data_IF_001844847477
#
_entry.id   IF_001844847477
#
_cell.length_a   1.000
_cell.length_b   1.000
_cell.length_c   1.000
_cell.angle_alpha   90.00
_cell.angle_beta   90.00
_cell.angle_gamma   90.00
#
_symmetry.space_group_name_H-M   'P 1'
#
loop_
_entity.id
_entity.type
_entity.pdbx_description
1 polymer ?
#
# COMPACT_ATOMS: atom_id res chain seq x y z
N UNK A 1 21.77 -14.35 -17.86
CA UNK A 1 21.76 -14.38 -16.18
C UNK A 1 20.32 -15.01 -16.17
N UNK A 2 20.36 -16.34 -15.55
CA UNK A 2 18.90 -16.72 -14.62
C UNK A 2 18.29 -15.66 -13.90
N UNK A 3 17.12 -15.64 -14.55
CA UNK A 3 16.34 -14.69 -13.45
C UNK A 3 16.10 -14.67 -11.83
N UNK A 4 16.56 -13.85 -11.44
CA UNK A 4 16.04 -14.57 -10.19
C UNK A 4 14.89 -14.84 -9.47
N UNK A 5 14.61 -15.67 -8.42
CA UNK A 5 13.18 -16.36 -8.21
C UNK A 5 12.78 -15.20 -6.86
N UNK A 6 11.50 -15.19 -6.82
CA UNK A 6 11.06 -13.99 -6.01
C UNK A 6 9.60 -14.38 -5.52
N UNK A 7 9.77 -14.44 -3.81
CA UNK A 7 8.63 -14.80 -3.10
C UNK A 7 8.10 -13.82 -3.08
N UNK A 8 6.28 -13.78 -3.25
CA UNK A 8 5.32 -13.08 -2.73
C UNK A 8 4.89 -13.51 -1.60
N UNK A 9 4.56 -12.59 -0.79
CA UNK A 9 3.98 -12.91 0.61
C UNK A 9 2.77 -12.41 1.08
N UNK A 10 1.89 -12.20 -0.10
CA UNK A 10 0.53 -11.11 -0.01
C UNK A 10 -0.63 -11.34 1.02
N UNK A 11 -1.38 -10.71 0.96
CA UNK A 11 -2.81 -10.51 1.98
C UNK A 11 -2.99 -9.25 2.76
N UNK A 12 -4.42 -9.90 3.28
CA UNK A 12 -5.04 -8.39 3.89
C UNK A 12 -4.00 -7.68 5.20
N UNK A 13 -4.35 -6.33 5.66
CA UNK A 13 -4.00 -6.55 7.06
C UNK A 13 -4.59 -7.61 8.42
N UNK A 14 -3.54 -8.06 8.95
CA UNK A 14 -3.56 -8.72 10.45
C UNK A 14 -3.70 -10.36 10.03
N UNK A 15 -3.54 -10.40 8.43
CA UNK A 15 -3.59 -11.70 8.15
C UNK A 15 -2.18 -12.78 8.38
N UNK A 16 -1.18 -12.32 9.11
CA UNK A 16 -0.01 -12.67 9.75
C UNK A 16 0.94 -13.34 8.56
N UNK A 17 1.34 -12.39 7.62
CA UNK A 17 2.39 -11.93 6.63
C UNK A 17 3.79 -12.14 7.26
N UNK A 18 4.18 -10.94 7.91
CA UNK A 18 5.03 -10.92 8.83
C UNK A 18 5.64 -11.64 9.58
N UNK A 19 4.70 -12.80 10.41
CA UNK A 19 5.07 -14.30 11.58
C UNK A 19 5.97 -15.25 10.45
N UNK A 20 4.97 -14.94 8.80
CA UNK A 20 5.17 -16.08 7.87
C UNK A 20 7.05 -15.62 7.26
N UNK A 21 6.96 -14.67 6.93
CA UNK A 21 8.05 -14.32 6.20
C UNK A 21 9.08 -14.23 7.50
N UNK A 22 8.63 -13.94 8.34
CA UNK A 22 9.95 -14.68 9.89
C UNK A 22 10.06 -15.51 10.11
N UNK A 23 9.45 -16.37 9.83
CA UNK A 23 9.63 -18.03 9.97
C UNK A 23 10.03 -18.27 9.40
N UNK A 24 10.01 -18.32 7.63
CA UNK A 24 10.72 -18.46 6.16
C UNK A 24 12.54 -18.10 6.57
N UNK A 25 12.66 -16.97 7.56
CA UNK A 25 13.72 -16.37 7.52
C UNK A 25 14.67 -17.13 8.17
N UNK A 26 14.35 -17.90 9.11
CA UNK A 26 15.09 -18.93 9.94
C UNK A 26 15.41 -20.31 9.09
N UNK A 27 14.65 -20.49 7.68
CA UNK A 27 15.03 -21.75 7.34
C UNK A 27 15.63 -21.49 5.78
N UNK A 28 15.76 -20.12 5.35
CA UNK A 28 16.12 -19.60 3.69
C UNK A 28 17.14 -18.19 4.20
N UNK A 29 18.62 -18.05 3.59
CA UNK A 29 18.71 -16.51 3.88
C UNK A 29 17.96 -15.59 2.71
N UNK A 30 16.93 -15.33 3.30
CA UNK A 30 16.10 -13.97 2.55
C UNK A 30 16.67 -12.53 2.45
N UNK A 31 16.14 -11.93 2.37
CA UNK A 31 16.14 -10.25 2.69
C UNK A 31 14.63 -10.12 2.47
N UNK A 32 13.49 -9.45 3.43
CA UNK A 32 12.24 -8.46 3.05
C UNK A 32 12.15 -7.01 2.32
N UNK A 33 11.74 -7.18 1.06
CA UNK A 33 11.25 -5.42 1.00
C UNK A 33 9.80 -5.89 1.42
N UNK A 34 9.24 -4.72 1.61
CA UNK A 34 8.38 -4.49 2.81
C UNK A 34 7.04 -3.95 0.96
N UNK A 35 5.83 -4.59 1.07
CA UNK A 35 5.09 -3.90 -0.15
C UNK A 35 3.64 -3.25 1.00
N UNK A 36 3.97 -2.36 1.38
CA UNK A 36 3.38 -1.47 2.34
C UNK A 36 3.35 0.36 2.20
N UNK A 37 2.12 0.59 1.83
CA UNK A 37 2.57 2.33 1.65
C UNK A 37 2.30 2.91 2.77
N UNK A 38 2.55 2.41 3.81
CA UNK A 38 2.43 3.34 5.56
C UNK A 38 3.87 2.85 6.20
N UNK A 39 4.31 1.78 6.01
CA UNK A 39 5.49 1.53 6.91
C UNK A 39 6.81 2.33 6.04
N UNK A 40 6.82 2.64 5.03
CA UNK A 40 7.77 3.88 4.14
C UNK A 40 7.93 5.36 4.88
N UNK A 41 7.32 5.69 5.86
CA UNK A 41 7.04 6.76 7.25
C UNK A 41 8.05 6.66 7.72
N UNK A 42 9.07 7.37 8.07
CA UNK A 42 10.09 7.98 9.46
C UNK A 42 8.52 7.77 10.18
N UNK A 43 8.97 7.50 11.82
CA UNK A 43 8.47 7.49 13.08
C UNK A 43 7.18 7.27 13.21
N UNK A 44 6.24 6.56 12.14
CA UNK A 44 4.71 5.81 12.03
C UNK A 44 5.03 4.40 11.92
N UNK A 45 4.93 4.37 13.23
CA UNK A 45 5.39 2.51 13.81
C UNK A 45 4.48 2.43 14.33
N UNK A 46 3.52 2.32 15.66
CA UNK A 46 2.45 1.48 16.39
C UNK A 46 1.42 1.62 15.46
N UNK A 47 1.09 2.40 14.85
CA UNK A 47 -0.22 2.59 14.06
C UNK A 47 -0.25 2.28 12.43
N UNK A 48 1.31 1.84 12.10
CA UNK A 48 1.38 1.10 10.79
C UNK A 48 1.65 -0.66 11.47
N UNK A 49 2.06 -0.81 12.19
CA UNK A 49 2.39 -1.89 13.06
C UNK A 49 3.55 -2.56 12.37
N UNK A 50 4.90 -1.83 12.23
CA UNK A 50 5.75 -1.62 11.98
C UNK A 50 6.84 -2.85 12.28
N UNK A 51 7.23 -3.50 11.97
CA UNK A 51 8.36 -4.32 12.43
C UNK A 51 8.95 -4.19 13.73
N UNK A 52 8.79 -4.27 14.86
CA UNK A 52 10.07 -3.90 16.37
C UNK A 52 11.72 -4.08 15.97
N UNK A 53 12.55 -3.70 16.67
CA UNK A 53 13.85 -3.92 16.26
C UNK A 53 14.22 -5.12 17.02
N UNK A 54 13.60 -6.06 17.58
CA UNK A 54 13.65 -7.74 17.28
C UNK A 54 13.68 -8.00 15.71
N UNK A 55 12.44 -8.34 15.65
CA UNK A 55 12.13 -8.10 13.95
C UNK A 55 13.06 -7.85 12.53
N UNK A 56 13.38 -6.71 12.89
CA UNK A 56 13.96 -6.00 12.04
C UNK A 56 15.74 -6.63 12.16
N UNK A 57 16.41 -6.44 13.49
CA UNK A 57 17.16 -7.61 13.43
C UNK A 57 17.29 -9.26 13.38
N UNK A 58 16.39 -9.65 12.86
CA UNK A 58 16.41 -10.87 12.77
C UNK A 58 16.74 -11.04 11.07
N UNK A 59 16.06 -10.14 10.29
CA UNK A 59 15.78 -10.41 8.57
C UNK A 59 16.55 -8.61 8.26
N UNK A 60 17.18 -8.88 7.31
CA UNK A 60 16.97 -7.70 6.40
C UNK A 60 15.72 -6.88 6.08
N UNK A 61 15.10 -5.89 6.61
CA UNK A 61 13.72 -5.38 5.87
C UNK A 61 14.46 -4.21 4.49
N UNK A 62 13.60 -3.94 3.53
CA UNK A 62 14.17 -2.85 2.70
C UNK A 62 12.71 -1.91 2.65
N UNK A 63 12.81 -1.20 2.36
CA UNK A 63 11.55 0.16 1.94
C UNK A 63 10.88 0.27 3.17
N UNK A 64 11.56 0.01 4.55
CA UNK A 64 10.61 1.30 5.67
C UNK A 64 11.89 2.09 5.92
N UNK A 65 10.84 3.37 6.85
CA UNK A 65 11.78 4.12 6.97
C UNK A 65 12.48 5.26 6.05
N UNK A 66 12.01 5.29 4.74
CA UNK A 66 12.86 5.51 3.56
C UNK A 66 12.34 7.51 3.41
N UNK A 67 10.99 7.59 3.74
CA UNK A 67 10.76 9.09 3.51
C UNK A 67 10.22 9.67 4.69
N UNK A 68 9.90 10.68 4.83
CA UNK A 68 9.73 11.81 5.77
C UNK A 68 8.08 11.60 5.87
N UNK A 69 7.50 11.84 6.73
CA UNK A 69 5.24 11.85 6.74
C UNK A 69 5.18 13.08 5.34
N UNK A 70 5.79 13.86 5.31
CA UNK A 70 5.81 14.80 4.44
C UNK A 70 5.77 15.17 2.74
N UNK A 71 6.73 13.82 2.60
CA UNK A 71 7.14 13.38 1.40
C UNK A 71 5.92 12.45 0.59
N UNK A 72 5.78 12.26 -0.56
CA UNK A 72 5.41 10.98 -1.52
C UNK A 72 6.05 10.18 -1.57
N UNK A 73 5.51 8.80 -1.53
CA UNK A 73 6.03 8.12 -2.48
C UNK A 73 5.54 6.76 -3.54
N UNK A 74 5.50 7.53 -4.33
CA UNK A 74 4.61 6.75 -5.72
C UNK A 74 4.34 4.94 -5.93
N UNK A 75 3.57 4.36 -6.68
CA UNK A 75 3.82 2.91 -7.39
C UNK A 75 5.15 2.85 -8.11
N UNK A 76 5.04 4.34 -8.78
CA UNK A 76 6.32 3.67 -9.44
C UNK A 76 7.68 4.01 -9.02
N UNK A 77 8.31 4.43 -8.21
CA UNK A 77 9.04 5.01 -7.34
C UNK A 77 9.27 3.17 -6.56
N UNK A 78 7.98 2.93 -6.23
CA UNK A 78 8.22 1.27 -5.68
C UNK A 78 8.70 0.31 -6.42
N UNK A 79 7.91 0.44 -7.91
CA UNK A 79 8.41 -0.84 -8.99
C UNK A 79 10.00 -0.42 -9.16
N UNK A 80 10.67 0.95 -9.25
CA UNK A 80 12.01 1.00 -9.52
C UNK A 80 12.95 0.73 -8.38
N UNK A 81 12.18 0.77 -7.29
CA UNK A 81 13.19 0.62 -5.92
C UNK A 81 13.40 -0.94 -6.24
N UNK A 82 12.28 -1.30 -5.61
CA UNK A 82 11.88 -2.82 -5.88
C UNK A 82 12.91 -3.85 -7.08
N UNK A 83 12.75 -3.37 -8.42
CA UNK A 83 13.56 -3.96 -9.28
C UNK A 83 15.15 -3.80 -9.00
N UNK A 84 15.21 -2.31 -8.59
CA UNK A 84 16.82 -2.47 -7.99
C UNK A 84 17.16 -3.90 -6.76
N UNK A 85 16.48 -3.68 -5.65
CA UNK A 85 16.25 -4.29 -4.41
C UNK A 85 16.96 -6.21 -4.80
N UNK A 86 15.77 -6.20 -5.51
CA UNK A 86 15.64 -7.87 -6.31
C UNK A 86 16.62 -8.11 -6.60
N UNK A 87 17.88 -7.51 -7.56
CA UNK A 87 19.07 -7.87 -8.15
C UNK A 87 19.88 -7.98 -6.95
N UNK A 88 20.22 -6.85 -6.43
CA UNK A 88 21.35 -6.39 -5.41
C UNK A 88 21.25 -7.93 -4.34
N UNK A 89 19.56 -7.88 -3.75
CA UNK A 89 19.36 -8.90 -2.77
C UNK A 89 20.23 -10.15 -3.72
N UNK A 90 19.51 -10.77 -5.11
CA UNK A 90 20.05 -11.85 -5.74
C UNK A 90 21.59 -11.91 -5.94
N UNK A 91 22.13 -10.66 -6.09
CA UNK A 91 23.77 -11.05 -5.89
C UNK A 91 24.50 -11.25 -4.79
N UNK A 92 23.91 -10.98 -4.10
CA UNK A 92 24.01 -11.35 -2.40
C UNK A 92 24.21 -12.77 -1.96
N UNK A 93 23.13 -13.74 -3.31
CA UNK A 93 23.14 -15.02 -3.35
C UNK A 93 21.93 -15.56 -2.01
N UNK A 94 21.13 -13.93 -2.15
CA UNK A 94 19.81 -14.04 -1.45
C UNK A 94 18.46 -14.27 -1.46
N UNK A 95 17.59 -14.82 -1.20
CA UNK A 95 15.83 -14.79 -1.84
C UNK A 95 15.22 -13.44 -1.49
N UNK A 96 14.88 -12.59 -2.55
CA UNK A 96 14.22 -11.67 -2.20
C UNK A 96 12.59 -12.29 -1.94
N UNK A 97 12.25 -11.46 -0.79
CA UNK A 97 10.53 -11.93 -0.32
C UNK A 97 10.11 -10.37 -0.35
N UNK A 98 9.27 -10.59 -1.25
CA UNK A 98 8.06 -9.41 -1.33
C UNK A 98 7.07 -9.47 0.17
N UNK A 99 6.99 -9.02 0.60
CA UNK A 99 5.89 -8.76 1.94
C UNK A 99 4.77 -7.30 2.06
N UNK A 100 3.76 -8.18 2.49
CA UNK A 100 2.83 -6.87 1.99
C UNK A 100 1.17 -6.84 1.69
N UNK A 101 0.97 -6.38 1.68
CA UNK A 101 -0.67 -5.67 0.99
C UNK A 101 -1.26 -4.66 0.29
N UNK A 102 0.19 -3.83 -0.08
CA UNK A 102 -0.26 -2.28 -0.92
C UNK A 102 -0.42 -3.12 -2.51
N UNK A 103 -1.77 -3.48 -2.75
CA UNK A 103 -2.15 -4.30 -4.22
C UNK A 103 -1.62 -3.61 -5.15
N UNK A 104 -2.16 -1.88 -4.71
CA UNK A 104 -1.32 -1.07 -6.27
C UNK A 104 0.36 -0.67 -6.47
N UNK A 105 0.79 -1.48 -5.65
CA UNK A 105 2.28 -1.81 -5.45
C UNK A 105 3.11 -3.09 -6.28
N UNK A 106 2.16 -4.10 -6.01
CA UNK A 106 1.97 -5.44 -6.67
C UNK A 106 1.68 -5.57 -8.28
N UNK A 107 0.90 -4.87 -8.53
CA UNK A 107 0.01 -4.41 -9.76
C UNK A 107 1.84 -3.42 -10.46
N UNK A 108 1.88 -2.51 -9.76
CA UNK A 108 2.87 -1.40 -10.82
C UNK A 108 4.02 -2.15 -10.45
N UNK A 109 4.92 -3.17 -9.90
CA UNK A 109 6.22 -4.07 -9.88
C UNK A 109 5.56 -5.18 -11.11
N UNK A 110 4.34 -5.78 -11.23
CA UNK A 110 4.14 -7.14 -12.22
C UNK A 110 3.53 -6.69 -13.63
N UNK A 111 2.95 -5.73 -13.98
CA UNK A 111 2.26 -5.01 -15.24
C UNK A 111 3.19 -3.82 -15.40
N UNK A 112 3.30 -3.40 -16.44
CA UNK A 112 3.93 -1.93 -17.24
C UNK A 112 2.81 -0.99 -16.84
N UNK A 113 3.64 0.24 -15.71
CA UNK A 113 3.41 1.21 -15.99
C UNK A 113 3.09 2.36 -16.99
N UNK A 114 2.21 2.38 -17.29
CA UNK A 114 2.10 3.66 -18.38
C UNK A 114 2.68 4.76 -18.01
N UNK A 115 3.82 5.16 -18.48
CA UNK A 115 4.18 6.95 -18.35
C UNK A 115 3.51 7.92 -18.44
N UNK A 116 3.08 7.85 -17.45
CA UNK A 116 1.90 8.92 -16.61
C UNK A 116 2.91 10.26 -16.71
N UNK A 117 2.46 11.25 -17.18
CA UNK A 117 2.73 12.83 -16.83
C UNK A 117 3.49 13.32 -15.27
N UNK A 118 4.71 13.50 -14.93
CA UNK A 118 5.01 13.34 -14.01
C UNK A 118 3.54 14.38 -12.66
N UNK A 119 3.37 14.52 -11.74
CA UNK A 119 2.32 15.74 -11.10
C UNK A 119 3.01 16.52 -10.88
N UNK A 120 1.75 17.50 -11.37
CA UNK A 120 2.35 18.98 -10.84
C UNK A 120 1.91 19.93 -9.45
N UNK A 121 2.37 20.30 -8.38
CA UNK A 121 1.91 20.89 -7.42
C UNK A 121 0.86 22.03 -7.45
N UNK A 122 1.42 23.21 -8.35
CA UNK A 122 0.76 23.90 -9.18
C UNK A 122 -0.64 23.43 -9.47
N UNK A 123 -0.89 22.79 -10.59
CA UNK A 123 -1.73 22.46 -11.31
C UNK A 123 -2.95 21.58 -10.18
N UNK A 124 -2.25 20.78 -9.31
CA UNK A 124 -3.42 19.95 -8.16
C UNK A 124 -3.75 20.98 -7.31
N UNK A 125 -3.10 21.93 -6.73
CA UNK A 125 -3.71 22.93 -5.83
C UNK A 125 -4.57 23.83 -7.02
N UNK A 126 -4.69 24.10 -8.17
CA UNK A 126 -5.50 24.84 -8.80
C UNK A 126 -6.72 24.26 -8.99
N UNK A 127 -6.41 22.82 -9.23
CA UNK A 127 -7.60 21.71 -9.56
C UNK A 127 -8.83 21.68 -8.06
N UNK A 128 -7.60 21.50 -7.02
CA UNK A 128 -8.42 21.47 -5.65
C UNK A 128 -9.18 22.79 -4.93
N UNK A 129 -8.09 23.64 -5.31
CA UNK A 129 -9.26 25.10 -5.37
C UNK A 129 -10.60 24.95 -6.02
N UNK A 130 -10.36 24.97 -7.23
CA UNK A 130 -11.79 24.60 -8.09
C UNK A 130 -12.91 24.15 -7.46
N UNK A 131 -12.24 22.37 -7.54
CA UNK A 131 -13.10 21.55 -6.42
C UNK A 131 -13.71 22.05 -5.08
N UNK A 132 -12.74 22.93 -4.56
CA UNK A 132 -13.59 23.48 -3.11
C UNK A 132 -14.78 24.46 -3.65
N UNK A 133 -14.49 24.93 -4.66
CA UNK A 133 -15.40 26.16 -4.99
C UNK A 133 -17.15 25.88 -5.82
N UNK A 134 -16.74 24.55 -6.10
CA UNK A 134 -18.08 23.71 -7.45
C UNK A 134 -18.25 22.58 -7.08
N UNK A 135 -17.46 21.52 -6.61
CA UNK A 135 -17.75 20.93 -6.02
C UNK A 135 -17.08 19.36 -6.87
N UNK A 136 -16.98 18.44 -6.22
CA UNK A 136 -16.29 17.43 -7.54
C UNK A 136 -17.09 16.90 -8.50
N UNK A 137 -18.84 16.85 -7.85
CA UNK A 137 -19.22 16.55 -9.21
C UNK A 137 -19.17 17.14 -10.04
N UNK A 138 -19.04 18.47 -10.11
CA UNK A 138 -19.03 19.53 -10.91
C UNK A 138 -17.72 19.49 -11.75
N UNK A 139 -16.51 19.03 -11.22
CA UNK A 139 -15.23 18.83 -11.83
C UNK A 139 -15.51 17.33 -12.67
N UNK A 140 -15.83 16.02 -12.25
CA UNK A 140 -16.17 15.29 -13.01
C UNK A 140 -17.32 15.58 -14.37
N UNK A 141 -17.65 16.56 -14.33
CA UNK A 141 -18.59 17.03 -15.86
C UNK A 141 -17.61 17.67 -16.53
N UNK A 142 -16.52 18.37 -15.86
CA UNK A 142 -15.38 19.06 -16.35
C UNK A 142 -14.64 18.12 -17.25
N UNK A 143 -14.22 16.77 -16.51
CA UNK A 143 -13.51 15.84 -16.57
C UNK A 143 -14.20 15.28 -17.83
N UNK A 144 -15.38 14.77 -17.89
CA UNK A 144 -16.56 14.42 -18.61
C UNK A 144 -16.13 15.27 -20.31
N UNK A 145 -16.20 16.48 -20.54
CA UNK A 145 -15.84 16.94 -21.64
C UNK A 145 -14.59 16.76 -22.51
N UNK A 146 -13.41 16.14 -20.95
CA UNK A 146 -12.05 16.00 -22.16
C UNK A 146 -12.04 14.56 -22.05
N UNK A 147 -12.27 13.85 -21.69
CA UNK A 147 -11.88 12.37 -21.01
C UNK A 147 -13.29 11.58 -20.85
N UNK A 148 -14.27 11.43 -21.76
CA UNK A 148 -15.58 10.98 -21.53
C UNK A 148 -15.23 9.42 -20.89
N UNK A 149 -14.35 8.48 -21.72
CA UNK A 149 -13.98 7.28 -21.21
C UNK A 149 -13.43 6.80 -20.03
N UNK A 150 -12.44 8.52 -19.82
CA UNK A 150 -12.13 7.85 -18.07
C UNK A 150 -13.43 8.47 -17.75
N UNK A 151 -14.08 9.63 -17.56
CA UNK A 151 -15.45 9.87 -16.78
C UNK A 151 -16.29 8.53 -16.41
N UNK A 152 -16.66 7.89 -17.43
CA UNK A 152 -17.62 7.16 -17.47
C UNK A 152 -17.06 6.02 -16.16
N UNK A 153 -15.90 5.80 -16.10
CA UNK A 153 -15.43 5.03 -14.58
C UNK A 153 -15.35 5.41 -13.76
N UNK A 154 -15.42 6.66 -13.36
CA UNK A 154 -15.50 7.22 -12.21
C UNK A 154 -16.59 7.44 -11.90
N UNK A 155 -17.12 7.57 -10.04
CA UNK A 155 -17.83 7.69 -9.61
C UNK A 155 -17.08 9.59 -9.62
N UNK A 156 -18.85 10.44 -9.46
CA UNK A 156 -18.58 11.62 -9.85
C UNK A 156 -17.76 12.62 -7.80
N UNK A 157 -17.76 11.43 -7.22
CA UNK A 157 -17.18 12.27 -5.90
C UNK A 157 -15.68 11.11 -5.72
N UNK A 158 -15.44 10.58 -6.64
CA UNK A 158 -13.88 10.01 -6.51
C UNK A 158 -12.83 11.35 -6.90
N UNK A 159 -13.01 12.11 -5.83
CA UNK A 159 -11.80 13.34 -5.69
C UNK A 159 -10.18 12.93 -6.25
N UNK A 160 -10.05 11.92 -5.87
CA UNK A 160 -8.61 11.65 -6.74
C UNK A 160 -8.02 11.39 -7.80
N UNK A 161 -9.37 10.37 -7.84
CA UNK A 161 -8.99 9.67 -9.66
C UNK A 161 -9.53 11.36 -10.49
N UNK A 162 -10.43 11.65 -10.23
CA UNK A 162 -10.81 13.02 -11.05
C UNK A 162 -9.96 13.78 -11.00
N UNK A 163 -9.45 14.12 -10.13
CA UNK A 163 -8.10 15.27 -9.69
C UNK A 163 -6.96 14.84 -10.46
N UNK A 164 -6.41 13.71 -10.35
CA UNK A 164 -5.32 13.23 -11.46
C UNK A 164 -5.50 12.83 -12.79
N UNK A 165 -6.91 12.85 -13.45
CA UNK A 165 -7.22 12.47 -14.74
C UNK A 165 -7.04 14.25 -15.47
N UNK A 166 -7.58 14.96 -14.99
CA UNK A 166 -7.58 16.38 -14.80
C UNK A 166 -5.81 17.17 -15.07
N UNK A 167 -5.23 16.83 -13.91
CA UNK A 167 -3.71 16.75 -13.87
C UNK A 167 -3.27 16.54 -14.84
N UNK A 168 -3.31 15.19 -15.33
CA UNK A 168 -2.71 14.80 -16.64
C UNK A 168 -3.10 15.55 -17.60
N UNK A 169 -4.27 15.73 -18.20
CA UNK A 169 -4.68 16.48 -19.44
C UNK A 169 -4.12 17.99 -18.98
N UNK A 170 -4.38 19.01 -18.13
CA UNK A 170 -3.44 19.79 -17.55
C UNK A 170 -1.86 20.23 -18.02
N UNK A 171 -0.73 18.76 -17.24
CA UNK A 171 0.02 18.84 -17.73
C UNK A 171 0.23 18.60 -19.22
N UNK A 172 -0.04 17.54 -20.00
CA UNK A 172 0.26 16.94 -21.02
C UNK A 172 -0.89 17.92 -22.59
N UNK A 173 -1.37 18.36 -22.36
CA UNK A 173 -2.74 19.08 -23.23
C UNK A 173 -3.56 16.88 -23.74
N UNK A 174 -3.13 15.74 -23.14
CA UNK A 174 -3.78 14.56 -23.93
C UNK A 174 -4.54 13.96 -22.82
N UNK A 175 -5.81 13.45 -22.68
CA UNK A 175 -6.22 12.48 -22.30
C UNK A 175 -5.73 11.32 -21.46
N UNK A 176 -5.67 11.48 -19.98
CA UNK A 176 -5.28 9.85 -19.58
C UNK A 176 -6.30 8.72 -20.33
N UNK A 177 -7.37 8.54 -20.86
CA UNK A 177 -7.55 7.35 -21.61
C UNK A 177 -6.65 6.94 -23.00
N UNK A 178 -5.92 8.19 -23.43
CA UNK A 178 -5.05 8.19 -24.41
C UNK A 178 -3.57 7.61 -24.15
N UNK A 179 -3.63 8.11 -23.07
CA UNK A 179 -2.11 7.75 -22.51
C UNK A 179 -2.14 5.70 -22.12
N UNK A 180 -3.74 5.32 -21.63
CA UNK A 180 -3.58 4.20 -21.18
C UNK A 180 -3.73 3.09 -22.35
N UNK A 181 -4.36 3.55 -23.50
CA UNK A 181 -4.34 2.74 -25.13
C UNK A 181 -2.75 2.85 -25.68
N UNK A 182 -1.83 3.52 -25.24
CA UNK A 182 -0.78 3.26 -26.31
C UNK A 182 -0.10 2.96 -25.58
N UNK A 183 -0.38 2.40 -24.15
CA UNK A 183 0.54 1.39 -23.52
C UNK A 183 0.55 -0.11 -24.03
N UNK A 184 0.91 -0.86 -24.78
CA UNK A 184 1.24 -1.94 -25.48
C UNK A 184 2.14 -2.63 -25.02
N UNK A 185 3.28 -2.25 -24.87
CA UNK A 185 4.71 -2.84 -24.68
C UNK A 185 4.18 -3.91 -23.42
N UNK A 186 4.50 -5.19 -23.98
CA UNK A 186 4.76 -6.49 -23.21
C UNK A 186 5.81 -6.33 -22.62
N UNK A 187 5.66 -5.94 -20.98
CA UNK A 187 6.83 -5.74 -20.27
C UNK A 187 7.11 -7.00 -19.41
N UNK A 188 8.02 -7.70 -20.24
CA UNK A 188 8.72 -8.85 -19.72
C UNK A 188 9.86 -8.52 -18.21
N UNK A 189 9.26 -9.37 -17.11
CA UNK A 189 9.79 -9.31 -15.84
C UNK A 189 11.42 -9.82 -16.04
N UNK A 190 12.14 -9.22 -15.33
CA UNK A 190 13.56 -9.71 -14.65
C UNK A 190 13.82 -10.30 -13.59
N UNK A 191 12.64 -10.88 -13.57
CA UNK A 191 12.41 -12.45 -12.40
C UNK A 191 11.11 -13.27 -12.73
N UNK A 192 11.71 -14.27 -11.68
CA UNK A 192 10.57 -15.54 -11.82
C UNK A 192 9.18 -14.85 -10.72
N UNK A 193 8.28 -14.35 -10.39
CA UNK A 193 7.31 -14.59 -9.42
C UNK A 193 6.99 -15.68 -8.74
N UNK A 194 6.92 -15.82 -7.50
CA UNK A 194 5.76 -16.71 -6.72
C UNK A 194 4.76 -16.34 -6.08
N UNK A 195 3.87 -16.13 -6.29
CA UNK A 195 2.58 -15.29 -5.43
C UNK A 195 2.23 -16.25 -4.55
N UNK A 196 2.10 -15.54 -3.27
CA UNK A 196 0.96 -16.20 -2.47
C UNK A 196 0.28 -14.98 -1.77
N UNK A 197 -1.05 -15.90 -1.63
CA UNK A 197 -2.05 -15.18 -0.74
C UNK A 197 -2.34 -15.51 0.55
N UNK A 198 -2.01 -14.95 1.66
CA UNK A 198 -2.25 -15.60 3.15
C UNK A 198 -3.70 -14.78 3.25
N UNK A 199 -4.79 -15.32 3.24
CA UNK A 199 -6.22 -15.57 3.66
C UNK A 199 -6.62 -16.26 4.50
N UNK A 200 -7.60 -16.28 5.55
CA UNK A 200 -8.02 -17.03 6.33
C UNK A 200 -8.97 -17.34 5.70
N UNK A 201 -9.65 -18.81 5.71
CA UNK A 201 -10.98 -18.84 5.48
C UNK A 201 -12.06 -18.54 6.03
N UNK A 202 -11.74 -17.95 7.25
CA UNK A 202 -13.30 -17.07 7.63
C UNK A 202 -12.95 -15.82 7.95
N UNK A 203 -14.05 -15.06 7.88
CA UNK A 203 -13.64 -13.80 7.55
C UNK A 203 -13.48 -13.03 8.74
N UNK A 204 -14.72 -13.86 9.78
CA UNK A 204 -14.72 -13.51 11.25
C UNK A 204 -13.46 -13.49 11.92
N UNK A 205 -12.57 -14.42 11.33
CA UNK A 205 -11.24 -14.57 12.57
C UNK A 205 -10.34 -13.65 11.72
N UNK A 206 -10.39 -12.61 10.59
CA UNK A 206 -9.36 -11.59 10.53
C UNK A 206 -10.04 -10.69 10.95
N UNK A 207 -11.28 -10.01 11.22
CA UNK A 207 -12.41 -9.01 11.73
C UNK A 207 -11.76 -8.71 13.33
N UNK A 208 -11.60 -10.28 13.89
CA UNK A 208 -11.26 -10.39 15.59
C UNK A 208 -9.61 -10.15 15.48
N UNK A 209 -9.02 -10.42 14.83
CA UNK A 209 -7.49 -9.74 14.36
C UNK A 209 -7.45 -8.79 14.35
N UNK A 210 -8.39 -7.44 13.60
CA UNK A 210 -8.18 -6.43 13.03
C UNK A 210 -8.58 -5.74 14.53
N UNK A 211 -9.79 -5.61 15.39
CA UNK A 211 -10.03 -5.30 16.51
C UNK A 211 -9.53 -5.69 17.46
N UNK A 212 -9.03 -6.58 17.88
CA UNK A 212 -7.54 -6.57 18.69
C UNK A 212 -6.76 -6.16 18.62
N UNK A 213 -6.29 -5.83 17.44
CA UNK A 213 -4.66 -5.32 17.00
C UNK A 213 -5.20 -3.72 17.03
N UNK A 214 -5.92 -3.35 16.70
CA UNK A 214 -6.71 -1.75 16.75
C UNK A 214 -6.46 -1.43 18.31
N UNK A 215 -6.75 -2.20 19.27
CA UNK A 215 -6.85 -1.99 20.69
C UNK A 215 -5.40 -2.21 21.09
N UNK A 216 -4.65 -3.11 21.07
CA UNK A 216 -3.24 -3.35 21.36
C UNK A 216 -2.31 -1.69 20.60
N UNK A 217 -2.68 -1.17 19.45
CA UNK A 217 -1.84 0.04 19.31
C UNK A 217 -2.10 0.56 20.34
N UNK A 218 -3.56 1.10 20.66
CA UNK A 218 -3.66 2.23 21.45
C UNK A 218 -3.32 1.99 22.77
N UNK A 219 -3.20 1.02 23.36
CA UNK A 219 -2.53 0.42 24.75
C UNK A 219 -1.19 0.32 24.82
N UNK A 220 -0.79 0.42 23.03
CA UNK A 220 0.70 0.92 23.06
C UNK A 220 1.30 1.77 22.85
N UNK A 221 0.53 3.19 23.29
CA UNK A 221 0.88 4.25 22.93
C UNK A 221 1.05 5.05 21.41
N UNK A 222 -0.18 4.65 20.53
CA UNK A 222 -0.69 4.83 19.33
C UNK A 222 -1.04 6.50 19.27
N UNK A 223 -1.63 7.27 20.30
CA UNK A 223 -1.96 8.22 20.78
C UNK A 223 -1.02 9.12 20.85
N UNK A 224 -0.22 8.83 21.38
CA UNK A 224 1.36 9.49 21.66
C UNK A 224 2.04 9.76 20.77
N UNK A 225 2.24 8.85 19.65
CA UNK A 225 2.83 8.43 18.46
C UNK A 225 2.51 9.79 17.54
N UNK A 226 1.01 9.93 17.83
CA UNK A 226 -0.08 11.12 16.69
C UNK A 226 0.11 12.01 17.33
N UNK A 227 0.11 12.47 18.88
CA UNK A 227 0.73 13.53 19.05
C UNK A 227 1.91 14.08 18.74
N UNK A 228 3.00 13.39 19.07
CA UNK A 228 4.52 13.32 18.67
C UNK A 228 4.21 13.62 16.88
N UNK A 229 3.29 13.10 16.20
CA UNK A 229 3.73 13.36 14.68
C UNK A 229 2.64 14.76 14.38
N UNK A 230 1.63 15.51 15.12
CA UNK A 230 1.42 17.00 15.25
C UNK A 230 1.56 17.84 15.60
N UNK A 231 2.77 17.65 16.66
CA UNK A 231 3.56 18.74 17.60
C UNK A 231 4.81 18.68 16.59
N UNK A 232 5.19 18.03 15.53
CA UNK A 232 5.74 18.62 14.42
C UNK A 232 5.61 20.22 13.83
N UNK A 233 4.55 20.37 13.56
CA UNK A 233 3.93 21.77 13.03
C UNK A 233 4.01 21.64 11.71
N UNK A 234 4.63 20.28 10.55
CA UNK A 234 4.73 20.50 9.12
C UNK A 234 3.82 19.74 8.71
N UNK A 235 2.99 18.90 9.35
CA UNK A 235 1.86 17.84 8.95
C UNK A 235 0.74 18.45 9.08
N UNK A 236 -0.32 17.71 8.12
CA UNK A 236 -1.83 17.98 8.86
C UNK A 236 -2.29 17.13 7.82
N UNK A 237 -3.83 17.10 8.10
CA UNK A 237 -5.16 15.81 8.13
C UNK A 237 -5.03 15.19 6.57
N UNK A 238 -4.89 16.30 5.69
CA UNK A 238 -4.53 15.89 4.16
C UNK A 238 -3.94 15.42 3.57
N UNK A 239 -2.45 15.38 4.10
CA UNK A 239 -1.10 14.79 3.53
C UNK A 239 -1.39 13.74 4.08
N UNK A 240 -0.84 12.78 2.50
CA UNK A 240 -0.91 11.00 2.67
C UNK A 240 -0.60 10.14 3.71
N UNK A 241 0.48 10.51 4.41
CA UNK A 241 0.64 9.90 5.68
C UNK A 241 -0.23 9.42 7.02
N UNK A 242 -0.97 11.11 6.93
CA UNK A 242 -2.01 11.21 8.18
C UNK A 242 -3.45 10.79 7.72
N UNK A 243 -3.45 10.19 5.62
CA UNK A 243 -4.76 9.56 5.24
C UNK A 243 -4.10 8.23 5.77
N UNK A 244 -3.79 7.20 6.10
CA UNK A 244 -3.03 6.19 6.68
C UNK A 244 -4.07 5.65 7.91
N UNK A 245 -4.87 4.44 7.21
CA UNK A 245 -5.84 4.28 8.88
C UNK A 245 -5.48 3.94 9.92
N UNK A 246 -6.66 4.65 10.82
CA UNK A 246 -5.63 4.65 12.42
C UNK A 246 -4.84 6.07 12.43
N UNK A 247 -4.22 6.77 11.72
CA UNK A 247 -4.15 8.02 11.82
C UNK A 247 -4.83 9.16 11.52
N UNK A 248 -5.76 9.16 10.63
CA UNK A 248 -6.89 10.22 10.75
C UNK A 248 -7.76 9.77 11.58
N UNK A 249 -7.73 8.69 11.81
CA UNK A 249 -9.36 8.66 13.16
C UNK A 249 -8.47 9.19 14.85
N UNK A 250 -7.47 8.59 14.39
CA UNK A 250 -6.67 9.23 15.85
C UNK A 250 -6.24 10.96 15.65
N UNK A 251 -6.22 11.34 14.72
CA UNK A 251 -6.39 12.82 14.75
C UNK A 251 -7.64 13.20 14.58
N UNK A 252 -8.48 13.08 13.77
CA UNK A 252 -9.89 13.61 14.21
C UNK A 252 -10.65 13.66 16.07
N UNK A 253 -9.89 12.23 16.62
CA UNK A 253 -10.13 11.92 18.03
C UNK A 253 -9.57 13.27 18.94
N UNK A 254 -7.99 13.46 19.10
CA UNK A 254 -7.14 14.67 19.22
C UNK A 254 -7.72 16.39 18.98
N UNK A 255 -8.49 16.15 17.70
CA UNK A 255 -9.10 17.52 17.67
C UNK A 255 -10.17 17.62 18.65
N UNK A 256 -11.07 16.46 19.05
CA UNK A 256 -12.07 16.43 20.02
C UNK A 256 -13.21 16.21 19.42
N UNK A 257 -13.41 15.62 18.02
CA UNK A 257 -14.43 15.46 17.16
C UNK A 257 -15.76 14.30 17.80
N UNK A 258 -14.98 13.62 18.31
CA UNK A 258 -16.08 12.19 19.17
C UNK A 258 -14.94 11.38 20.58
N UNK A 259 -15.40 10.25 21.01
CA UNK A 259 -14.55 9.98 22.33
C UNK A 259 -13.88 8.95 21.45
N UNK A 260 -13.60 7.95 22.92
CA UNK A 260 -12.32 6.90 22.57
C UNK A 260 -12.70 5.96 22.13
N UNK A 261 -14.82 5.52 22.71
CA UNK A 261 -15.21 4.83 22.31
C UNK A 261 -15.90 4.68 20.78
N UNK A 262 -16.03 5.39 20.41
CA UNK A 262 -15.76 6.19 18.69
C UNK A 262 -14.94 5.96 17.84
N UNK A 263 -13.44 6.49 18.44
CA UNK A 263 -12.30 6.18 17.85
C UNK A 263 -12.12 4.26 17.45
N UNK A 264 -12.53 3.96 18.67
CA UNK A 264 -12.25 2.69 18.33
C UNK A 264 -12.81 1.76 17.40
N UNK A 265 -14.97 2.62 17.00
CA UNK A 265 -15.19 1.75 16.61
C UNK A 265 -14.97 2.38 15.16
N UNK A 266 -14.64 3.70 15.11
CA UNK A 266 -14.05 3.71 13.65
C UNK A 266 -12.94 3.39 13.22
N UNK A 267 -11.69 3.41 13.67
CA UNK A 267 -10.18 2.67 13.54
C UNK A 267 -10.85 1.25 13.11
N UNK A 268 -11.43 0.54 13.46
CA UNK A 268 -11.60 -0.79 13.44
C UNK A 268 -12.52 -0.86 12.12
N UNK A 269 -13.64 -0.01 12.18
CA UNK A 269 -13.97 -0.19 10.79
C UNK A 269 -13.35 0.47 9.78
N UNK A 270 -12.45 1.21 9.45
CA UNK A 270 -11.80 1.62 8.54
C UNK A 270 -10.55 0.72 8.18
N UNK A 271 -10.13 0.23 9.24
CA UNK A 271 -8.97 -1.29 8.74
C UNK A 271 -10.14 -2.49 8.43
N UNK A 272 -10.97 -2.89 8.47
CA UNK A 272 -11.86 -3.72 7.91
C UNK A 272 -12.47 -3.85 6.45
N UNK A 273 -12.31 -2.06 5.87
CA UNK A 273 -12.65 -1.38 4.70
C UNK A 273 -11.10 -1.61 3.83
N UNK A 274 -10.22 -1.27 4.63
CA UNK A 274 -8.96 -1.47 4.30
C UNK A 274 -8.80 -3.57 3.46
N UNK A 275 -9.09 -4.32 4.69
CA UNK A 275 -8.80 -5.45 4.56
C UNK A 275 -9.65 -5.88 3.41
N UNK A 276 -11.09 -5.30 3.41
CA UNK A 276 -12.24 -5.84 2.13
C UNK A 276 -11.39 -5.40 0.58
N UNK A 277 -10.65 -4.28 0.72
CA UNK A 277 -10.05 -3.87 -0.86
C UNK A 277 -8.95 -4.46 -0.80
N UNK A 278 -8.01 -4.92 0.09
CA UNK A 278 -7.26 -6.24 -0.29
C UNK A 278 -8.09 -7.28 -0.88
N UNK A 279 -8.79 -7.28 -0.28
CA UNK A 279 -8.92 -8.91 -0.72
C UNK A 279 -9.75 -8.78 -2.21
N UNK A 280 -10.60 -7.93 -2.46
CA UNK A 280 -10.75 -7.36 -3.73
C UNK A 280 -10.10 -7.89 -4.51
N UNK A 281 -9.27 -6.94 -4.48
CA UNK A 281 -7.92 -7.08 -5.52
C UNK A 281 -6.92 -8.22 -5.71
N UNK A 282 -6.46 -9.19 -4.56
CA UNK A 282 -5.93 -10.45 -4.46
C UNK A 282 -7.18 -11.69 -5.52
N UNK A 283 -8.64 -11.35 -5.35
CA UNK A 283 -9.30 -12.25 -5.93
C UNK A 283 -9.31 -11.58 -7.78
N UNK A 284 -9.00 -10.67 -8.00
CA UNK A 284 -8.90 -10.44 -9.38
C UNK A 284 -7.48 -10.35 -9.81
N UNK A 285 -6.58 -10.64 -9.23
CA UNK A 285 -4.97 -11.14 -9.74
C UNK A 285 -4.88 -12.87 -10.08
N UNK A 286 -4.99 -13.29 -11.03
CA UNK A 286 -4.50 -14.04 -11.97
C UNK A 286 -3.41 -14.92 -11.51
N UNK A 287 -3.05 -15.97 -11.02
CA UNK A 287 -1.71 -17.17 -11.02
C UNK A 287 -1.13 -16.37 -9.42
N UNK A 288 -1.78 -16.29 -8.70
CA UNK A 288 -1.59 -16.57 -6.93
C UNK A 288 -2.36 -17.66 -6.09
N UNK A 289 -1.59 -18.36 -5.65
CA UNK A 289 -1.97 -19.56 -4.70
C UNK A 289 -2.07 -18.62 -3.37
N UNK A 290 -3.99 -18.98 -3.08
CA UNK A 290 -4.12 -18.53 -2.01
C UNK A 290 -3.93 -19.83 -0.35
N UNK A 291 -2.86 -19.59 0.65
CA UNK A 291 -2.96 -20.41 1.52
C UNK A 291 -3.58 -19.68 3.13
N UNK A 292 -4.58 -20.46 3.63
CA UNK A 292 -4.95 -20.54 5.06
C UNK A 292 -3.85 -20.39 6.20
N UNK A 293 -3.95 -18.93 6.33
CA UNK A 293 -2.63 -18.62 7.51
C UNK A 293 -2.82 -19.21 9.12
N UNK A 294 -3.94 -19.93 8.79
CA UNK A 294 -3.93 -20.78 10.35
C UNK A 294 -3.67 -22.00 10.31
N UNK A 295 -3.35 -22.87 8.85
CA UNK A 295 -2.58 -23.79 8.64
C UNK A 295 -1.39 -24.38 8.93
N UNK A 296 -0.56 -25.51 9.09
CA UNK A 296 0.69 -25.62 9.78
C UNK A 296 0.87 -25.53 8.18
N UNK A 297 0.75 -25.89 6.73
CA UNK A 297 1.67 -25.90 5.87
C UNK A 297 1.67 -24.52 4.92
N UNK A 298 1.69 -23.10 5.80
CA UNK A 298 1.87 -22.23 5.38
C UNK A 298 4.00 -22.08 5.19
N UNK A 299 4.45 -22.37 5.56
CA UNK A 299 6.35 -22.51 6.19
C UNK A 299 6.52 -23.44 4.99
N UNK A 300 6.10 -25.00 4.69
CA UNK A 300 6.39 -25.68 4.24
C UNK A 300 5.76 -25.58 2.40
N UNK A 301 4.48 -25.27 2.52
CA UNK A 301 4.25 -24.00 1.09
C UNK A 301 5.56 -23.48 0.16
N UNK A 302 5.37 -22.49 1.42
CA UNK A 302 6.68 -20.88 0.45
C UNK A 302 7.90 -21.60 0.51
N UNK A 303 8.45 -22.96 1.15
CA UNK A 303 9.86 -23.44 1.24
C UNK A 303 9.65 -24.29 0.11
N UNK A 304 8.36 -24.93 -0.87
CA UNK A 304 8.86 -25.79 -1.50
C UNK A 304 8.58 -24.69 -2.93
N UNK A 305 8.16 -23.61 -3.24
CA UNK A 305 8.39 -22.21 -4.04
C UNK A 305 10.04 -22.08 -4.14
N UNK A 306 10.72 -22.10 -3.83
CA UNK A 306 12.00 -21.74 -3.77
C UNK A 306 12.66 -22.77 -4.64
N UNK A 307 13.54 -22.75 -5.16
CA UNK A 307 14.91 -23.70 -5.29
C UNK A 307 15.58 -23.66 -4.27
N UNK A 308 16.17 -24.99 -4.19
CA UNK A 308 16.63 -25.59 -3.45
C UNK A 308 18.27 -25.09 -2.92
#
# INVERSE_FOLDING_TARGET
>A
MLKPDVLFILGPTASGKTAAALELAQQRDIEIISVDSALVFRGMDIGTAKPNAAELAAVPHHLIDIIEPTEVYSAAQFASDTNRLIHDIAQRGKTPVLVGGTMLYVKALLEPLTQLPTADLAIRADIESRAAQIGWPAMHAVLAEIDAVTAERLSPNDAQRIGRALEIFYVSDKPMSEWLAEDTTMHELNFTPHLFALIPETRSVLHERINQRFVAMLDNGFLDEVRALRARGDLNINMPAMRCVGYRQAWEFLDGQYDEAELIARGQAATRQLAKRQLTWLRSMGNIQTIDPLTQEVLATLLAALPK
#
